data_IF_410127844924
#
_entry.id   IF_410127844924
#
_cell.length_a   1.000
_cell.length_b   1.000
_cell.length_c   1.000
_cell.angle_alpha   90.00
_cell.angle_beta   90.00
_cell.angle_gamma   90.00
#
_symmetry.space_group_name_H-M   'P 1'
#
loop_
_entity.id
_entity.type
_entity.pdbx_description
1 polymer ?
#
# COMPACT_ATOMS: atom_id res chain seq x y z
N UNK A 1 22.04 4.69 -16.39
CA UNK A 1 21.19 5.78 -16.13
C UNK A 1 20.48 5.45 -15.66
N UNK A 2 19.78 5.96 -14.14
CA UNK A 2 18.92 5.22 -13.43
C UNK A 2 17.47 5.75 -14.69
N UNK A 3 16.47 4.49 -15.08
CA UNK A 3 15.07 4.86 -15.56
C UNK A 3 14.19 4.67 -14.60
N UNK A 4 13.62 6.16 -14.18
CA UNK A 4 12.48 6.20 -13.15
C UNK A 4 11.57 5.78 -13.78
N UNK A 5 11.18 4.63 -12.67
CA UNK A 5 9.60 4.58 -12.81
C UNK A 5 8.62 5.08 -13.23
N UNK A 6 7.68 4.77 -14.17
CA UNK A 6 6.63 5.90 -14.87
C UNK A 6 6.00 5.66 -13.69
N UNK A 7 4.58 6.71 -13.64
CA UNK A 7 3.89 6.99 -12.38
C UNK A 7 2.97 6.04 -12.13
N UNK A 8 2.39 5.23 -13.84
CA UNK A 8 2.19 3.98 -13.57
C UNK A 8 2.64 2.43 -12.67
N UNK A 9 3.67 2.14 -12.97
CA UNK A 9 4.48 1.38 -12.14
C UNK A 9 4.58 1.76 -10.91
N UNK A 10 4.50 3.18 -9.87
CA UNK A 10 4.70 3.40 -8.99
C UNK A 10 3.11 3.23 -8.27
N UNK A 11 2.42 3.47 -9.09
CA UNK A 11 0.98 2.83 -8.93
C UNK A 11 0.62 1.80 -8.70
N UNK A 12 1.24 0.43 -9.40
CA UNK A 12 1.27 -0.57 -9.16
C UNK A 12 1.82 -1.00 -7.90
N UNK A 13 2.64 -0.28 -7.42
CA UNK A 13 3.72 -1.06 -6.76
C UNK A 13 3.49 -0.42 -5.24
N UNK A 14 3.02 0.78 -5.12
CA UNK A 14 2.79 1.68 -3.87
C UNK A 14 1.27 1.61 -3.47
N UNK A 15 1.08 1.65 -2.83
CA UNK A 15 -0.45 2.18 -1.74
C UNK A 15 -0.61 4.17 -1.83
N UNK A 16 -0.91 4.34 -2.75
CA UNK A 16 -1.01 6.02 -2.42
C UNK A 16 -2.34 6.86 -2.68
N UNK A 17 -2.66 7.54 -2.32
CA UNK A 17 -4.06 8.33 -2.26
C UNK A 17 -4.55 8.03 -0.94
N UNK A 18 -6.09 8.39 -0.97
CA UNK A 18 -6.58 8.17 0.68
C UNK A 18 -6.75 6.84 1.00
N UNK A 19 -7.66 6.78 2.70
CA UNK A 19 -7.31 5.28 3.10
C UNK A 19 -8.18 4.32 2.67
N UNK A 20 -9.41 5.13 1.95
CA UNK A 20 -10.69 4.31 1.50
C UNK A 20 -9.69 3.35 0.27
N UNK A 21 -9.18 4.10 -0.56
CA UNK A 21 -8.24 4.00 -2.21
C UNK A 21 -7.66 2.69 -1.46
N UNK A 22 -6.71 3.00 -0.52
CA UNK A 22 -6.24 2.44 0.18
C UNK A 22 -6.30 0.35 0.27
N UNK A 23 -7.38 0.46 0.91
CA UNK A 23 -8.29 -0.41 1.75
C UNK A 23 -9.22 -1.33 0.32
N UNK A 24 -9.40 -0.46 -0.63
CA UNK A 24 -10.25 -0.89 -1.69
C UNK A 24 -9.07 -1.89 -2.62
N UNK A 25 -7.87 -1.38 -2.75
CA UNK A 25 -6.51 -1.42 -3.57
C UNK A 25 -6.05 -3.15 -2.55
N UNK A 26 -5.51 -3.15 -1.62
CA UNK A 26 -5.69 -4.11 -0.76
C UNK A 26 -7.23 -5.67 -1.13
N UNK A 27 -7.87 -5.17 -0.38
CA UNK A 27 -9.04 -6.25 -1.04
C UNK A 27 -9.28 -6.46 -2.21
N UNK A 28 -8.81 -5.87 -3.40
CA UNK A 28 -8.39 -6.39 -4.57
C UNK A 28 -7.09 -7.55 -4.73
N UNK A 29 -6.36 -6.86 -3.92
CA UNK A 29 -4.89 -7.93 -4.31
C UNK A 29 -5.37 -8.99 -3.61
N UNK A 30 -6.01 -8.90 -2.18
CA UNK A 30 -6.17 -10.32 -1.50
C UNK A 30 -7.71 -11.17 -2.52
N UNK A 31 -8.42 -10.73 -3.17
CA UNK A 31 -9.46 -11.35 -3.89
C UNK A 31 -8.34 -12.06 -5.16
N UNK A 32 -7.30 -12.27 -5.27
CA UNK A 32 -6.22 -12.87 -6.43
C UNK A 32 -5.61 -13.96 -5.49
N UNK A 33 -6.09 -14.51 -4.25
CA UNK A 33 -5.76 -15.84 -3.28
C UNK A 33 -4.50 -15.90 -2.67
N UNK A 34 -4.33 -14.24 -2.40
CA UNK A 34 -3.04 -14.72 -2.11
C UNK A 34 -3.13 -14.06 -0.49
N UNK A 35 -1.99 -15.31 0.50
CA UNK A 35 -2.18 -15.39 2.08
C UNK A 35 -1.47 -14.32 2.61
N UNK A 36 -0.22 -13.61 1.71
CA UNK A 36 0.04 -12.72 2.80
C UNK A 36 0.63 -11.05 2.34
N UNK A 37 0.19 -10.44 3.16
CA UNK A 37 1.08 -9.07 2.03
C UNK A 37 2.17 -8.14 3.06
N UNK A 38 3.36 -8.58 2.30
CA UNK A 38 4.67 -7.77 3.65
C UNK A 38 4.32 -6.21 3.21
N UNK A 39 4.14 -5.67 3.85
CA UNK A 39 4.36 -3.93 3.78
C UNK A 39 5.67 -2.76 4.37
N UNK A 40 5.85 -2.16 3.56
CA UNK A 40 7.52 -1.10 3.89
C UNK A 40 6.72 0.09 4.01
N UNK A 41 7.11 0.65 4.72
CA UNK A 41 6.79 1.88 5.03
C UNK A 41 7.87 2.51 3.54
N UNK A 42 7.60 3.77 3.19
CA UNK A 42 8.12 4.55 1.47
C UNK A 42 9.42 4.71 2.83
N UNK A 43 9.43 5.27 3.81
CA UNK A 43 10.58 6.19 4.43
C UNK A 43 10.58 5.45 5.95
N UNK A 44 11.74 6.13 6.88
CA UNK A 44 11.68 5.61 7.86
C UNK A 44 10.94 6.23 8.84
N UNK A 45 9.80 6.83 8.56
CA UNK A 45 8.65 7.47 9.43
C UNK A 45 7.95 6.14 9.66
N UNK A 46 8.11 6.02 11.35
CA UNK A 46 7.36 5.48 12.03
C UNK A 46 5.67 5.41 11.85
N UNK A 47 5.46 6.78 11.55
CA UNK A 47 4.00 7.70 11.69
C UNK A 47 3.46 6.32 10.88
N UNK A 48 4.07 6.14 9.81
CA UNK A 48 3.23 5.37 8.51
C UNK A 48 2.27 4.36 8.59
N UNK A 49 3.68 3.24 9.65
CA UNK A 49 3.16 1.93 10.22
C UNK A 49 1.72 2.42 11.47
N UNK A 50 2.16 3.38 11.77
CA UNK A 50 0.75 3.67 12.79
C UNK A 50 0.06 3.91 12.40
N UNK A 51 -0.10 4.62 10.76
CA UNK A 51 -1.33 5.06 10.24
C UNK A 51 -2.22 3.83 9.09
N UNK A 52 -1.30 2.76 9.27
CA UNK A 52 -2.08 1.53 8.44
C UNK A 52 -2.11 0.55 9.86
N UNK A 53 -1.60 0.35 11.03
CA UNK A 53 -2.19 0.01 11.82
C UNK A 53 -3.69 0.32 12.87
N UNK A 54 -3.88 1.78 12.54
CA UNK A 54 -5.22 2.58 13.45
C UNK A 54 -5.98 2.67 12.11
N UNK A 55 -5.70 3.13 11.17
CA UNK A 55 -7.22 3.44 9.91
C UNK A 55 -6.79 2.65 8.52
N UNK A 56 -5.95 2.14 8.53
CA UNK A 56 -6.21 0.62 7.44
C UNK A 56 -6.53 -0.95 7.72
N UNK A 57 -5.65 -1.46 8.65
CA UNK A 57 -5.72 -2.79 9.06
C UNK A 57 -7.15 -2.71 9.51
N UNK A 58 -7.64 -2.22 10.54
CA UNK A 58 -9.41 -2.16 11.22
C UNK A 58 -10.07 -2.59 10.38
N UNK A 59 -9.82 -1.76 9.03
CA UNK A 59 -11.02 -1.67 8.07
C UNK A 59 -10.70 -2.93 6.65
N UNK A 60 -9.58 -4.07 7.18
CA UNK A 60 -9.07 -4.71 6.02
C UNK A 60 -9.91 -5.92 6.09
#
# INVERSE_FOLDING_TARGET
>A
MDVKRSDEDLRSAYLFGTIDEMIERIRSIKGTGIEHLIINPLTEDPLQIELFAKEIRPNL
#
